data_IF_905990265896
#
_entry.id   IF_905990265896
#
_cell.length_a   1.000
_cell.length_b   1.000
_cell.length_c   1.000
_cell.angle_alpha   90.00
_cell.angle_beta   90.00
_cell.angle_gamma   90.00
#
_symmetry.space_group_name_H-M   'P 1'
#
loop_
_entity.id
_entity.type
_entity.pdbx_description
1 polymer ?
#
# COMPACT_ATOMS: atom_id res chain seq x y z
N UNK A 1 -1.04 9.11 -7.23
CA UNK A 1 -0.54 9.36 -6.60
C UNK A 1 -1.69 10.57 -5.72
N UNK A 2 -2.07 11.29 -6.60
CA UNK A 2 -2.93 12.47 -5.98
C UNK A 2 -3.93 12.02 -5.34
N UNK A 3 -4.67 10.80 -5.73
CA UNK A 3 -6.27 10.32 -5.21
C UNK A 3 -5.63 9.88 -3.69
N UNK A 4 -4.32 9.06 -3.84
CA UNK A 4 -3.64 8.41 -2.24
C UNK A 4 -3.69 9.34 -1.42
N UNK A 5 -3.27 10.74 -1.94
CA UNK A 5 -3.17 12.23 -0.88
C UNK A 5 -4.43 12.69 -0.23
N UNK A 6 -5.41 12.53 -0.85
CA UNK A 6 -7.00 12.74 -0.24
C UNK A 6 -6.92 12.71 1.37
N UNK A 7 -6.51 10.55 1.09
CA UNK A 7 -6.49 10.53 2.33
C UNK A 7 -5.51 10.72 3.07
N UNK A 8 -4.72 11.69 2.97
CA UNK A 8 -3.48 11.87 4.01
C UNK A 8 -3.88 12.45 5.33
N UNK A 9 -3.19 11.74 6.32
CA UNK A 9 -4.08 11.83 7.50
C UNK A 9 -4.99 10.86 8.14
N UNK A 10 -5.99 10.09 7.15
CA UNK A 10 -6.66 9.24 7.79
C UNK A 10 -6.02 8.10 8.66
N UNK A 11 -6.78 7.89 9.70
CA UNK A 11 -6.10 7.24 10.65
C UNK A 11 -7.43 5.79 11.04
N UNK A 12 -6.97 4.79 11.47
CA UNK A 12 -7.48 3.76 11.92
C UNK A 12 -7.96 3.40 13.37
N UNK A 13 -8.98 3.83 13.93
CA UNK A 13 -9.49 3.74 15.51
C UNK A 13 -9.27 3.04 16.33
N UNK A 14 -8.45 3.27 17.17
CA UNK A 14 -8.12 2.39 18.11
C UNK A 14 -9.34 1.60 19.35
N UNK A 15 -9.67 0.01 19.13
CA UNK A 15 -10.72 -0.13 20.26
C UNK A 15 -11.74 -0.81 19.64
N UNK A 16 -12.94 -0.49 20.23
CA UNK A 16 -14.38 -1.67 19.76
C UNK A 16 -15.06 -0.73 18.63
N UNK A 17 -14.26 0.66 18.15
CA UNK A 17 -14.92 0.90 16.69
C UNK A 17 -13.93 1.09 15.71
N UNK A 18 -14.40 0.75 14.64
CA UNK A 18 -13.66 0.77 13.46
C UNK A 18 -13.67 1.92 12.32
N UNK A 19 -12.98 3.12 11.92
CA UNK A 19 -12.64 3.59 10.73
C UNK A 19 -13.79 3.15 9.47
N UNK A 20 -15.06 3.28 9.28
CA UNK A 20 -15.78 3.31 8.44
C UNK A 20 -15.26 3.33 6.85
N UNK A 21 -14.31 4.04 6.44
CA UNK A 21 -13.94 4.35 5.41
C UNK A 21 -12.59 3.21 5.19
N UNK A 22 -12.02 2.54 6.28
CA UNK A 22 -10.71 1.43 5.50
C UNK A 22 -11.74 0.41 5.51
N UNK A 23 -13.38 0.15 6.59
CA UNK A 23 -13.68 -0.83 6.48
C UNK A 23 -14.49 -1.01 4.98
N UNK A 24 -15.02 0.17 4.89
CA UNK A 24 -15.42 0.02 3.22
C UNK A 24 -14.32 -0.35 1.98
N UNK A 25 -13.21 0.21 2.27
CA UNK A 25 -11.96 -0.15 1.08
C UNK A 25 -11.77 -1.77 1.16
N UNK A 26 -12.11 -2.04 2.23
CA UNK A 26 -12.13 -3.97 2.09
C UNK A 26 -13.47 -4.21 1.46
N UNK A 27 -14.26 -3.83 1.37
CA UNK A 27 -15.40 -4.26 1.48
C UNK A 27 -15.60 -4.29 -0.55
N UNK A 28 -15.16 -3.02 -0.62
CA UNK A 28 -14.76 -2.35 -1.90
C UNK A 28 -14.25 -3.05 -2.90
N UNK A 29 -13.07 -3.80 -2.28
CA UNK A 29 -11.84 -4.35 -3.48
C UNK A 29 -12.52 -6.51 -2.86
N UNK A 30 -13.56 -6.48 -2.58
CA UNK A 30 -14.18 -7.99 -2.30
C UNK A 30 -13.59 -8.45 -1.24
N UNK A 31 -13.08 -7.77 -0.08
CA UNK A 31 -13.19 -8.49 1.34
C UNK A 31 -13.82 -7.89 2.41
N UNK A 32 -15.11 -8.04 1.88
CA UNK A 32 -16.10 -7.85 2.68
C UNK A 32 -16.30 -9.11 3.97
N UNK A 33 -15.42 -9.72 4.46
CA UNK A 33 -15.27 -10.91 5.54
C UNK A 33 -14.81 -10.07 6.97
N UNK A 34 -13.68 -9.20 5.91
CA UNK A 34 -12.94 -7.96 7.21
C UNK A 34 -13.44 -7.19 7.82
N UNK A 35 -13.81 -7.55 9.14
CA UNK A 35 -14.86 -6.48 9.72
C UNK A 35 -13.86 -5.50 10.42
N UNK A 36 -12.86 -5.72 10.80
CA UNK A 36 -11.84 -4.69 11.33
C UNK A 36 -11.11 -4.09 11.09
N UNK A 37 -10.51 -2.43 11.23
CA UNK A 37 -9.45 -1.98 10.73
C UNK A 37 -8.06 -2.43 11.42
N UNK A 38 -7.54 -3.09 12.23
CA UNK A 38 -7.03 -3.83 12.81
C UNK A 38 -6.14 -4.64 11.83
N UNK A 39 -6.69 -5.46 11.09
CA UNK A 39 -6.23 -6.02 9.97
C UNK A 39 -5.29 -5.29 9.13
N UNK A 40 -4.39 -5.93 8.84
CA UNK A 40 -3.06 -4.77 8.29
C UNK A 40 -3.85 -4.39 6.49
N UNK A 41 -4.16 -3.18 6.60
CA UNK A 41 -4.39 -2.45 5.32
C UNK A 41 -3.49 -1.63 4.63
N UNK A 42 -2.41 -1.75 4.41
CA UNK A 42 -1.92 -1.34 3.60
C UNK A 42 -1.78 -2.01 1.95
N UNK A 43 -1.76 -3.04 1.57
CA UNK A 43 -2.24 -3.40 0.97
C UNK A 43 -3.70 -3.54 -0.01
N UNK A 44 -4.90 -3.20 0.85
CA UNK A 44 -6.31 -2.63 0.99
C UNK A 44 -6.23 -1.34 -0.08
N UNK A 45 -5.01 -0.55 1.10
CA UNK A 45 -5.61 0.81 0.29
C UNK A 45 -4.97 0.96 -0.76
N UNK A 46 -3.95 0.05 -1.74
CA UNK A 46 -3.42 0.34 -2.64
C UNK A 46 -4.38 -0.23 -3.73
N UNK A 47 -4.71 -1.47 -3.57
CA UNK A 47 -6.05 -2.57 -4.39
C UNK A 47 -7.01 -1.22 -4.42
N UNK A 48 -7.82 -0.32 -3.31
CA UNK A 48 -8.72 0.10 -3.61
C UNK A 48 -8.04 1.19 -4.62
N UNK A 49 -7.34 2.20 -4.54
CA UNK A 49 -6.54 2.93 -5.19
C UNK A 49 -6.75 2.41 -6.58
N UNK A 50 -5.95 1.51 -7.20
CA UNK A 50 -6.24 0.63 -8.15
C UNK A 50 -7.37 0.65 -8.67
N UNK A 51 -8.73 0.02 -8.04
CA UNK A 51 -9.57 -0.12 -8.77
C UNK A 51 -10.25 1.09 -8.79
N UNK A 52 -10.39 2.08 -7.81
CA UNK A 52 -10.76 3.14 -8.24
C UNK A 52 -10.45 3.96 -9.75
N UNK A 53 -8.77 3.69 -10.22
CA UNK A 53 -8.43 4.18 -11.23
C UNK A 53 -8.61 3.28 -12.57
N UNK A 54 -9.51 2.39 -12.13
CA UNK A 54 -9.56 1.02 -13.74
C UNK A 54 -8.09 0.79 -13.43
N UNK A 55 -7.40 0.87 -12.72
CA UNK A 55 -5.80 0.26 -12.98
C UNK A 55 -5.82 -1.26 -12.53
N UNK A 56 -4.85 -2.66 -12.80
CA UNK A 56 -4.91 -3.49 -12.43
C UNK A 56 -5.18 -3.99 -10.73
N UNK A 57 -5.19 -4.53 -10.07
CA UNK A 57 -5.30 -4.88 -8.52
C UNK A 57 -4.55 -6.21 -8.34
N UNK A 58 -3.66 -6.38 -7.51
CA UNK A 58 -3.44 -7.28 -6.93
C UNK A 58 -4.58 -8.32 -6.57
N UNK A 59 -5.82 -7.51 -5.82
CA UNK A 59 -6.67 -8.65 -5.08
C UNK A 59 -6.34 -9.51 -4.03
N UNK A 60 -5.73 -9.10 -3.40
CA UNK A 60 -4.82 -9.96 -2.16
C UNK A 60 -4.15 -9.08 -1.18
N UNK A 61 -4.61 -9.53 -0.23
CA UNK A 61 -4.02 -8.51 1.01
C UNK A 61 -2.67 -8.56 1.87
N UNK A 62 -1.65 -9.41 1.37
CA UNK A 62 -0.49 -9.33 1.39
C UNK A 62 0.12 -8.61 0.57
N UNK A 63 1.38 -7.40 1.27
CA UNK A 63 1.94 -7.05 0.60
C UNK A 63 2.89 -7.50 -0.47
N UNK A 64 3.42 -8.46 -0.32
CA UNK A 64 4.02 -9.05 -1.51
C UNK A 64 3.64 -9.56 -2.89
N UNK A 65 2.10 -9.50 -2.99
CA UNK A 65 1.60 -10.15 -4.10
C UNK A 65 1.99 -9.19 -5.38
N UNK A 66 2.01 -8.04 -4.94
CA UNK A 66 2.55 -6.65 -6.15
C UNK A 66 3.67 -6.90 -6.69
N UNK A 67 3.94 -8.02 -6.58
CA UNK A 67 5.79 -8.36 -7.06
C UNK A 67 5.09 -9.00 -8.67
N UNK A 68 3.91 -9.79 -8.36
CA UNK A 68 3.66 -10.72 -9.63
C UNK A 68 2.47 -9.65 -10.52
N UNK A 69 2.60 -8.16 -10.26
CA UNK A 69 1.16 -6.94 -10.93
C UNK A 69 2.00 -6.01 -11.51
N UNK A 70 1.82 -5.55 -12.72
CA UNK A 70 2.06 -4.11 -13.21
C UNK A 70 3.27 -4.61 -14.11
N UNK A 71 4.09 -3.28 -14.55
CA UNK A 71 5.42 -3.48 -15.34
C UNK A 71 6.80 -3.37 -14.10
N UNK A 72 7.78 -3.96 -14.02
CA UNK A 72 9.04 -3.90 -13.77
C UNK A 72 9.45 -2.77 -14.00
N UNK A 73 9.46 -1.77 -12.90
CA UNK A 73 10.53 -0.45 -12.97
C UNK A 73 11.84 -0.47 -12.08
N UNK A 74 13.10 0.07 -12.87
CA UNK A 74 14.15 0.19 -12.68
C UNK A 74 14.31 1.80 -11.96
N UNK A 75 14.02 2.91 -12.27
CA UNK A 75 13.74 4.03 -12.30
C UNK A 75 12.59 4.80 -11.75
N UNK A 76 11.85 4.53 -10.32
CA UNK A 76 10.71 4.89 -9.79
C UNK A 76 10.25 6.29 -10.07
N UNK A 77 9.08 6.75 -10.38
CA UNK A 77 8.68 8.13 -10.51
C UNK A 77 7.81 7.74 -9.40
N UNK A 78 7.04 8.95 -8.97
CA UNK A 78 5.65 9.50 -8.09
C UNK A 78 4.37 8.54 -8.65
N UNK A 79 4.40 7.95 -7.37
CA UNK A 79 3.43 6.85 -8.01
C UNK A 79 3.18 5.27 -8.22
N UNK A 80 4.28 4.93 -8.66
CA UNK A 80 4.60 3.74 -8.71
C UNK A 80 4.47 2.60 -7.47
N UNK A 81 4.22 1.53 -7.66
CA UNK A 81 3.73 0.62 -6.06
C UNK A 81 5.39 0.11 -5.94
N UNK A 82 5.70 0.80 -4.79
CA UNK A 82 6.68 0.02 -3.82
C UNK A 82 6.95 -0.83 -3.33
N UNK A 83 7.54 -1.80 -2.90
CA UNK A 83 6.89 -3.42 -2.66
C UNK A 83 8.77 -3.39 -1.56
N UNK A 84 8.46 -3.30 -0.12
CA UNK A 84 9.38 -3.75 0.77
C UNK A 84 9.18 -5.19 1.59
N UNK A 85 10.14 -5.87 1.81
CA UNK A 85 10.14 -6.87 2.44
C UNK A 85 9.78 -6.42 4.44
N UNK A 86 9.34 -6.93 5.03
CA UNK A 86 9.43 -6.84 6.78
C UNK A 86 9.78 -8.17 7.48
N UNK A 87 10.43 -7.64 8.96
CA UNK A 87 11.06 -8.95 9.61
C UNK A 87 12.41 -9.43 8.60
N UNK A 88 11.99 -10.40 7.65
CA UNK A 88 13.50 -10.59 6.72
C UNK A 88 13.11 -10.37 5.38
N UNK A 89 13.81 -10.71 4.35
CA UNK A 89 14.02 -10.61 3.22
C UNK A 89 13.48 -11.77 2.67
N UNK A 90 13.67 -12.91 3.28
CA UNK A 90 12.94 -14.66 2.96
C UNK A 90 11.85 -14.60 3.72
N UNK A 91 10.88 -13.87 4.43
CA UNK A 91 9.72 -14.00 5.01
C UNK A 91 8.31 -13.62 4.02
N UNK A 92 7.78 -14.08 4.12
CA UNK A 92 5.76 -13.37 3.26
C UNK A 92 5.99 -12.02 3.61
N UNK A 93 6.22 -11.68 4.81
CA UNK A 93 5.74 -10.26 5.64
C UNK A 93 6.72 -8.92 4.62
N UNK A 94 5.74 -8.34 4.35
CA UNK A 94 6.06 -7.31 3.68
C UNK A 94 5.32 -5.62 4.50
N UNK A 95 5.86 -4.78 3.26
CA UNK A 95 4.50 -3.42 3.32
C UNK A 95 4.56 -2.95 1.43
N UNK A 96 3.78 -2.12 1.29
CA UNK A 96 3.29 -1.86 0.35
C UNK A 96 3.00 -0.53 0.49
N UNK A 97 3.37 0.56 -0.85
CA UNK A 97 2.84 1.93 -1.06
C UNK A 97 2.59 2.47 -1.93
N UNK A 98 2.95 3.77 -2.62
CA UNK A 98 3.73 4.60 -3.63
C UNK A 98 4.45 5.10 -3.24
N UNK A 99 5.89 5.20 -4.43
CA UNK A 99 6.56 5.92 -4.33
C UNK A 99 7.04 7.80 -4.31
N UNK A 100 7.22 7.97 -3.24
CA UNK A 100 7.24 9.18 -2.89
C UNK A 100 8.37 10.22 -3.05
N UNK A 101 9.56 9.65 -3.54
CA UNK A 101 10.69 10.07 -3.52
C UNK A 101 11.89 9.12 -2.75
N UNK A 102 13.18 9.74 -2.71
CA UNK A 102 14.10 9.00 -2.82
C UNK A 102 15.42 9.86 -1.86
N UNK A 103 16.07 9.66 -1.07
CA UNK A 103 17.42 10.68 -0.49
C UNK A 103 17.87 9.88 0.60
N UNK A 104 18.96 10.17 0.03
CA UNK A 104 19.84 9.61 1.39
C UNK A 104 19.98 7.96 1.77
N UNK A 105 19.84 7.26 0.51
CA UNK A 105 19.44 5.71 1.00
C UNK A 105 18.29 5.29 1.92
N UNK A 106 17.18 6.38 1.36
CA UNK A 106 15.79 6.24 2.23
C UNK A 106 14.59 6.39 0.75
N UNK A 107 13.87 5.38 0.84
CA UNK A 107 12.88 5.75 -0.05
C UNK A 107 11.93 5.96 0.83
N UNK A 108 11.28 6.85 0.01
CA UNK A 108 9.88 7.55 0.94
C UNK A 108 8.55 7.24 0.42
N UNK A 109 7.66 6.66 0.85
CA UNK A 109 6.25 6.14 0.39
C UNK A 109 5.12 6.81 1.08
N UNK A 110 4.16 7.22 -0.05
CA UNK A 110 2.66 7.31 0.40
C UNK A 110 2.17 5.80 0.61
N UNK A 111 1.77 5.63 2.00
CA UNK A 111 1.23 4.00 2.27
C UNK A 111 0.22 3.97 3.24
N UNK A 112 -1.05 2.88 3.04
CA UNK A 112 -1.73 2.87 4.89
C UNK A 112 -1.39 2.24 5.33
N UNK A 113 -1.65 1.88 6.79
CA UNK A 113 -1.42 1.22 8.09
C UNK A 113 0.06 1.66 8.17
N UNK A 114 0.54 2.85 7.81
CA UNK A 114 1.68 3.23 8.75
C UNK A 114 1.55 3.88 9.83
N UNK A 115 2.19 3.54 11.07
CA UNK A 115 1.81 3.80 12.17
C UNK A 115 0.22 3.92 12.39
N UNK A 116 -0.51 3.39 11.65
CA UNK A 116 -2.17 3.47 11.85
C UNK A 116 -2.98 4.24 11.14
N UNK A 117 -1.81 4.81 10.14
CA UNK A 117 -2.53 6.03 9.17
C UNK A 117 -2.10 6.07 8.14
N UNK A 118 -2.85 6.66 7.13
CA UNK A 118 -2.54 7.41 5.49
C UNK A 118 -1.37 8.09 5.63
N UNK A 119 -0.24 8.22 5.49
CA UNK A 119 0.74 9.04 5.55
C UNK A 119 2.32 8.59 4.49
N UNK A 120 3.48 9.98 4.76
CA UNK A 120 4.27 9.64 3.88
C UNK A 120 5.31 9.03 4.94
N UNK A 121 6.39 7.98 4.71
CA UNK A 121 7.46 7.03 5.60
C UNK A 121 8.38 6.81 4.62
N UNK A 122 9.57 7.22 5.50
CA UNK A 122 10.26 6.67 4.60
C UNK A 122 11.11 5.15 5.49
N UNK A 123 12.14 4.48 4.59
CA UNK A 123 12.34 2.86 4.52
C UNK A 123 13.74 3.41 3.82
N UNK A 124 14.87 2.35 4.79
CA UNK A 124 15.73 1.91 4.25
C UNK A 124 15.68 1.40 2.70
N UNK A 125 16.50 2.37 1.79
CA UNK A 125 16.37 1.20 0.32
C UNK A 125 16.47 0.18 0.35
N UNK A 126 17.69 -0.79 1.13
CA UNK A 126 17.35 -1.97 0.75
C UNK A 126 16.26 -2.64 1.50
N UNK A 127 15.67 -2.22 1.68
CA UNK A 127 14.14 -3.17 2.25
C UNK A 127 13.08 -3.54 0.96
N UNK A 128 13.70 -2.64 -0.33
CA UNK A 128 12.81 -2.61 -1.42
C UNK A 128 13.38 -4.00 -1.88
N UNK A 129 11.45 -4.67 -2.35
CA UNK A 129 11.93 -5.52 -3.04
C UNK A 129 11.80 -5.74 -4.77
N UNK A 130 11.19 -4.68 -4.64
CA UNK A 130 11.12 -4.02 -6.51
C UNK A 130 9.96 -2.75 -6.60
N UNK A 131 9.70 -2.26 -7.42
CA UNK A 131 8.91 -1.24 -8.18
C UNK A 131 7.67 -1.33 -9.02
N UNK A 132 6.78 -1.12 -9.42
CA UNK A 132 6.01 -1.92 -9.90
C UNK A 132 5.17 -0.60 -10.98
N UNK A 133 4.49 -0.45 -11.67
CA UNK A 133 3.79 0.36 -12.37
C UNK A 133 2.94 -0.12 -13.41
N UNK A 134 1.39 -0.24 -12.47
CA UNK A 134 0.26 -0.84 -12.77
C UNK A 134 -0.56 -0.23 -13.90
N UNK A 135 -0.97 -1.40 -14.56
CA UNK A 135 -1.66 -0.94 -16.22
C UNK A 135 -2.83 -0.49 -16.27
N UNK A 136 -3.31 -0.74 -16.95
CA UNK A 136 -4.42 0.25 -17.43
C UNK A 136 -5.26 -0.98 -17.57
N UNK A 137 -6.68 -1.76 -17.20
CA UNK A 137 -7.37 -2.40 -17.50
C UNK A 137 -8.57 -2.03 -19.14
#
# INVERSE_FOLDING_TARGET
FLLAMEFYGLREIVGAEDNPTIVNWFRDIGHSWVKNDETAWCSCFINWLAWKLELEMSTKLNARSWLEHGTVIQKPEIGDVVILWRDSITSWKGHVGLYAGFEHDTVYILGGNQSNQVNIKGYPSNRVLGYRRLNQI
#
